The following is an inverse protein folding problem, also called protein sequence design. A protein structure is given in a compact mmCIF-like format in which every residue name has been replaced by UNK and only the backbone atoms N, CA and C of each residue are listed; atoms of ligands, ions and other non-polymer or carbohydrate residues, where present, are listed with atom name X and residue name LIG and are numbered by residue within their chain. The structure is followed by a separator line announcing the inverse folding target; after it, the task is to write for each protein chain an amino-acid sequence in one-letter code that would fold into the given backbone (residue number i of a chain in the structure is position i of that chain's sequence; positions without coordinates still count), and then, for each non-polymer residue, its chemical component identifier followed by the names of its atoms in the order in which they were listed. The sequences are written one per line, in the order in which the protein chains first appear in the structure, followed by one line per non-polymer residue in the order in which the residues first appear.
data_IF_777783096149
#
_entry.id   IF_777783096149
#
_cell.length_a   1.000
_cell.length_b   1.000
_cell.length_c   1.000
_cell.angle_alpha   90.00
_cell.angle_beta   90.00
_cell.angle_gamma   90.00
#
_symmetry.space_group_name_H-M   'P 1'
#
loop_
_entity.id
_entity.type
_entity.pdbx_description
1 polymer ?
#
# COMPACT_ATOMS: atom_id res chain seq x y z
N UNK A 1 -5.59 -30.35 -6.72
CA UNK A 1 -5.18 -29.88 -5.80
C UNK A 1 -5.30 -28.52 -6.01
N UNK A 2 -6.10 -27.29 -5.31
CA UNK A 2 -5.83 -26.05 -5.33
C UNK A 2 -4.77 -25.10 -5.39
N UNK A 3 -4.51 -24.50 -6.72
CA UNK A 3 -3.48 -23.62 -6.20
C UNK A 3 -3.64 -22.63 -5.37
N UNK A 4 -3.61 -22.70 -3.88
CA UNK A 4 -3.10 -21.89 -3.36
C UNK A 4 -2.15 -20.86 -3.34
N UNK A 5 -2.27 -19.36 -3.34
CA UNK A 5 -1.09 -18.80 -3.46
C UNK A 5 0.23 -19.15 -2.37
N UNK A 6 1.10 -19.02 -3.04
CA UNK A 6 2.25 -19.02 -1.85
C UNK A 6 2.64 -18.34 -0.79
N UNK A 7 1.88 -17.28 -1.10
CA UNK A 7 1.74 -16.14 0.07
C UNK A 7 0.68 -15.47 0.22
N UNK A 8 -0.13 -15.43 1.24
CA UNK A 8 -1.59 -14.35 1.50
C UNK A 8 -0.93 -13.44 2.28
N UNK A 9 -1.39 -12.39 2.40
CA UNK A 9 -1.46 -11.22 3.30
C UNK A 9 -2.36 -10.08 3.16
N UNK A 10 -2.90 -9.56 3.51
CA UNK A 10 -4.47 -8.28 4.05
C UNK A 10 -3.78 -7.20 3.98
N UNK A 11 -2.86 -7.07 3.69
CA UNK A 11 -2.17 -5.28 3.83
C UNK A 11 -0.95 -5.27 3.45
N UNK A 12 -0.41 -4.18 3.54
CA UNK A 12 0.84 -3.62 3.10
C UNK A 12 1.49 -2.51 3.43
N UNK A 13 2.64 -2.16 3.97
CA UNK A 13 2.89 -1.09 4.24
C UNK A 13 4.33 -0.58 3.49
N UNK A 14 4.62 0.69 2.96
CA UNK A 14 5.37 1.06 2.25
C UNK A 14 6.67 2.44 3.21
N UNK A 15 8.03 1.67 3.04
CA UNK A 15 9.02 2.80 3.79
C UNK A 15 9.85 3.08 2.64
N UNK A 16 9.66 4.52 2.63
CA UNK A 16 10.83 5.08 1.66
C UNK A 16 12.24 5.50 2.47
N UNK A 17 13.11 5.27 1.61
CA UNK A 17 14.45 6.21 2.61
C UNK A 17 15.44 6.28 1.32
N UNK A 18 16.80 6.76 1.88
CA UNK A 18 18.11 7.30 1.26
C UNK A 18 18.30 5.81 0.34
N UNK A 19 18.11 4.93 0.79
CA UNK A 19 18.80 3.68 0.46
C UNK A 19 17.74 2.84 -0.80
N UNK A 20 16.44 2.85 -0.63
CA UNK A 20 15.66 2.32 -1.71
C UNK A 20 13.87 2.41 -0.97
N UNK A 21 13.18 1.34 -1.47
CA UNK A 21 11.59 1.16 -0.95
C UNK A 21 11.29 0.26 -0.51
N UNK A 22 11.46 -0.61 0.42
CA UNK A 22 10.63 -1.51 1.31
C UNK A 22 9.19 -1.46 1.47
N UNK A 23 8.54 -2.69 0.44
CA UNK A 23 7.14 -3.08 0.72
C UNK A 23 7.22 -4.13 1.67
N UNK A 24 6.01 -3.59 3.02
CA UNK A 24 6.64 -4.62 4.00
C UNK A 24 4.67 -5.44 3.91
N UNK A 25 4.71 -7.01 3.66
CA UNK A 25 3.43 -7.18 3.41
C UNK A 25 2.80 -7.65 5.14
N UNK A 26 1.79 -7.77 5.48
CA UNK A 26 0.94 -7.55 6.59
C UNK A 26 0.14 -8.83 6.63
N UNK A 27 -0.35 -9.72 7.71
CA UNK A 27 -1.19 -10.84 7.68
C UNK A 27 -2.16 -10.43 9.06
N UNK A 28 -3.80 -9.98 8.96
CA UNK A 28 -3.82 -10.15 10.34
C UNK A 28 -4.41 -11.75 10.85
N UNK A 29 -3.53 -11.64 12.00
CA UNK A 29 -4.16 -13.16 12.75
C UNK A 29 -5.26 -12.79 13.33
N UNK A 30 -6.37 -13.39 13.77
CA UNK A 30 -7.62 -12.95 13.94
C UNK A 30 -7.56 -13.79 15.27
N UNK A 31 -7.70 -13.11 16.73
CA UNK A 31 -7.54 -13.95 17.91
C UNK A 31 -8.63 -14.31 17.95
N UNK A 32 -9.93 -13.94 17.28
CA UNK A 32 -11.22 -14.86 17.59
C UNK A 32 -11.72 -14.08 19.02
N UNK A 33 -11.15 -12.86 19.80
CA UNK A 33 -11.98 -12.50 20.78
C UNK A 33 -12.76 -11.66 20.49
N UNK A 34 -13.96 -11.95 21.22
CA UNK A 34 -15.33 -10.91 21.10
C UNK A 34 -14.57 -9.23 21.24
N UNK A 35 -14.67 -8.33 20.75
CA UNK A 35 -14.56 -6.88 21.29
C UNK A 35 -13.68 -5.90 20.39
N UNK A 36 -13.20 -4.80 20.75
CA UNK A 36 -12.46 -3.73 19.62
C UNK A 36 -11.12 -4.48 20.13
N UNK A 37 -10.86 -5.20 19.48
CA UNK A 37 -9.32 -5.89 19.67
C UNK A 37 -8.33 -5.49 18.49
N UNK A 38 -7.70 -4.96 18.48
CA UNK A 38 -6.44 -4.06 17.35
C UNK A 38 -5.91 -6.18 16.81
N UNK A 39 -6.88 -6.94 15.81
CA UNK A 39 -5.83 -8.27 15.38
C UNK A 39 -4.48 -7.84 15.19
N UNK A 40 -3.72 -8.77 15.90
CA UNK A 40 -1.68 -8.40 15.68
C UNK A 40 -1.79 -9.17 14.71
N UNK A 41 -1.39 -7.44 13.80
CA UNK A 41 -0.61 -7.99 12.16
C UNK A 41 0.75 -8.55 12.04
N UNK A 42 1.16 -9.72 11.70
CA UNK A 42 2.32 -10.24 11.38
C UNK A 42 2.84 -9.99 10.08
N UNK A 43 4.12 -9.93 10.09
CA UNK A 43 4.75 -9.71 9.10
C UNK A 43 5.37 -11.10 8.31
N UNK A 44 4.69 -11.43 6.98
CA UNK A 44 4.68 -11.93 6.48
C UNK A 44 5.78 -12.40 4.80
N UNK A 45 6.32 -10.78 4.61
CA UNK A 45 6.64 -10.97 3.60
C UNK A 45 8.02 -9.28 3.74
N UNK A 46 9.02 -9.24 3.31
CA UNK A 46 9.77 -8.32 3.45
C UNK A 46 10.49 -8.08 1.66
N UNK A 47 9.84 -7.05 1.40
CA UNK A 47 10.30 -6.78 -0.71
C UNK A 47 11.79 -5.35 -0.47
N UNK A 48 12.73 -5.67 -0.76
CA UNK A 48 13.66 -4.61 -0.71
C UNK A 48 13.91 -4.30 -2.77
N UNK A 49 13.37 -2.92 -2.95
CA UNK A 49 13.78 -2.69 -4.45
C UNK A 49 15.21 -1.64 -4.24
N UNK A 50 15.36 -1.62 -5.37
CA UNK A 50 16.90 -1.00 -5.38
C UNK A 50 16.19 0.59 -5.20
N UNK A 51 17.59 1.12 -5.46
CA UNK A 51 17.38 2.82 -5.54
C UNK A 51 16.44 3.63 -6.83
N UNK A 52 16.85 2.70 -7.71
CA UNK A 52 16.21 3.01 -9.19
C UNK A 52 15.02 2.37 -9.27
N UNK A 53 14.85 1.58 -8.57
CA UNK A 53 12.81 1.16 -8.53
C UNK A 53 12.42 2.60 -7.63
N UNK A 54 13.14 2.33 -6.06
CA UNK A 54 12.28 3.75 -5.44
C UNK A 54 12.32 4.88 -6.29
N UNK A 55 13.12 5.43 -7.18
CA UNK A 55 12.80 6.36 -7.71
C UNK A 55 11.46 6.60 -8.76
N UNK A 56 11.56 5.52 -9.75
CA UNK A 56 10.17 5.35 -10.51
C UNK A 56 9.00 5.53 -9.77
N UNK A 57 9.26 4.79 -8.84
CA UNK A 57 8.04 5.10 -7.66
C UNK A 57 7.52 6.44 -6.90
N UNK A 58 8.30 6.83 -6.66
CA UNK A 58 8.30 8.30 -6.27
C UNK A 58 7.86 9.28 -7.43
N UNK A 59 8.52 8.98 -8.16
CA UNK A 59 8.18 10.44 -9.53
C UNK A 59 6.48 9.75 -10.30
N UNK A 60 6.49 8.46 -9.76
CA UNK A 60 4.83 8.04 -10.49
C UNK A 60 3.82 8.63 -8.91
N UNK A 61 3.81 8.50 -7.94
CA UNK A 61 3.11 8.99 -6.51
C UNK A 61 3.24 10.28 -6.84
N UNK A 62 4.39 11.42 -7.08
CA UNK A 62 4.29 12.90 -7.67
C UNK A 62 3.75 13.06 -8.81
N UNK A 63 3.45 12.30 -10.02
CA UNK A 63 2.43 12.44 -10.97
C UNK A 63 0.80 12.14 -10.31
N UNK A 64 0.74 11.32 -9.82
CA UNK A 64 -0.66 11.13 -9.08
C UNK A 64 -1.08 11.92 -8.34
N UNK A 65 -0.27 12.18 -8.19
CA UNK A 65 -0.79 13.91 -6.50
C UNK A 65 -1.37 14.82 -7.16
N UNK A 66 -0.24 15.38 -8.25
CA UNK A 66 -0.53 16.02 -9.20
C UNK A 66 -1.95 15.97 -9.91
N UNK A 67 -1.88 14.88 -10.69
CA UNK A 67 -3.59 14.50 -11.71
C UNK A 67 -4.47 14.96 -10.38
N UNK A 68 -4.18 14.16 -9.25
CA UNK A 68 -5.60 14.51 -8.17
C UNK A 68 -5.63 15.90 -8.09
N UNK A 69 -4.86 16.68 -8.09
CA UNK A 69 -5.03 17.91 -7.68
C UNK A 69 -5.87 18.84 -8.84
N UNK A 70 -5.94 18.53 -10.08
CA UNK A 70 -6.89 18.78 -11.16
C UNK A 70 -8.01 18.29 -11.45
N UNK A 71 -8.11 18.13 -10.60
CA UNK A 71 -10.01 17.58 -10.51
C UNK A 71 -10.87 18.75 -11.18
N UNK A 72 -11.64 18.73 -12.00
CA UNK A 72 -11.77 20.29 -12.62
C UNK A 72 -13.43 20.29 -11.75
N UNK A 73 -13.20 21.82 -10.73
CA UNK A 73 -14.82 22.31 -10.52
C UNK A 73 -15.82 22.45 -11.19
N UNK A 74 -16.87 21.03 -10.97
CA UNK A 74 -17.53 21.43 -11.98
C UNK A 74 -18.42 22.55 -11.99
N UNK A 75 -18.60 22.79 -13.30
CA UNK A 75 -19.29 24.18 -13.14
C UNK A 75 -20.46 24.16 -13.04
N UNK A 76 -21.67 24.54 -12.02
CA UNK A 76 -22.58 24.28 -11.78
C UNK A 76 -23.34 25.79 -12.72
N UNK A 77 -23.96 24.94 -14.20
CA UNK A 77 -24.88 26.48 -14.83
C UNK A 77 -26.26 26.13 -14.69
N UNK A 78 -26.52 27.53 -13.84
CA UNK A 78 -27.92 27.91 -13.45
C UNK A 78 -28.76 27.65 -14.72
N UNK A 79 -30.04 26.72 -14.97
CA UNK A 79 -31.29 27.61 -15.68
C UNK A 79 -32.13 27.11 -14.90
#
# INVERSE_FOLDING_TARGET
MSDYPDLYADGFSLTAGPFGVTVTLHRSDPTGEAGPHQDPNVVVGRIRFSRELAKVLADQLDQMLLASSQAPASSSVRH
#
